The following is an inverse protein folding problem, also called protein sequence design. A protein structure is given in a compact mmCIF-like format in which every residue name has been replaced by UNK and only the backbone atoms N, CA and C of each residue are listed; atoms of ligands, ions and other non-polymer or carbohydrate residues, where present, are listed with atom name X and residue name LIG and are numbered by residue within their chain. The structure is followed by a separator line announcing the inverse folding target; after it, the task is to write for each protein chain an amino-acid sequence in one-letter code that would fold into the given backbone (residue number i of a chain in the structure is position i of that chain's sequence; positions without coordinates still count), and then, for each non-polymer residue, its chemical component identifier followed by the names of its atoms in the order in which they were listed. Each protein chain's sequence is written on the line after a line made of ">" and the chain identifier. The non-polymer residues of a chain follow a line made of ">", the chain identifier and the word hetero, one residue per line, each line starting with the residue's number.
data_IF_630622118454
#
_entry.id   IF_630622118454
#
_cell.length_a   1.000
_cell.length_b   1.000
_cell.length_c   1.000
_cell.angle_alpha   90.00
_cell.angle_beta   90.00
_cell.angle_gamma   90.00
#
_symmetry.space_group_name_H-M   'P 1'
#
loop_
_entity.id
_entity.type
_entity.pdbx_description
1 polymer ?
#
# COMPACT_ATOMS: atom_id res chain seq x y z
N UNK A 1 -15.12 0.27 5.27
CA UNK A 1 -14.06 0.57 4.41
C UNK A 1 -14.16 1.75 3.55
N UNK A 2 -13.38 2.80 3.38
CA UNK A 2 -13.01 4.04 3.20
C UNK A 2 -12.12 3.96 2.19
N UNK A 3 -12.58 4.83 0.75
CA UNK A 3 -11.74 5.19 -0.67
C UNK A 3 -11.03 6.57 -0.78
N UNK A 4 -10.10 6.97 -0.53
CA UNK A 4 -9.17 7.99 -0.55
C UNK A 4 -8.56 7.91 -1.75
N UNK A 5 -7.86 9.00 -2.15
CA UNK A 5 -6.65 9.06 -3.08
C UNK A 5 -5.60 8.94 -3.12
N UNK A 6 -4.77 9.00 -3.57
CA UNK A 6 -3.39 8.76 -3.71
C UNK A 6 -2.14 9.63 -5.41
N UNK A 7 -1.32 9.22 -4.53
CA UNK A 7 -0.39 10.37 -5.81
C UNK A 7 -0.62 9.47 -7.00
N UNK A 8 -1.02 8.16 -6.81
CA UNK A 8 -1.16 7.44 -7.87
C UNK A 8 -2.28 7.12 -8.26
N UNK A 9 -3.69 6.43 -7.69
CA UNK A 9 -4.76 6.43 -8.27
C UNK A 9 -5.77 6.11 -6.75
N UNK A 10 -7.21 6.43 -6.61
CA UNK A 10 -7.90 5.64 -5.48
C UNK A 10 -7.74 4.83 -5.01
N UNK A 11 -7.32 4.74 -3.30
CA UNK A 11 -7.08 3.44 -3.24
C UNK A 11 -8.49 2.80 -1.53
N UNK A 12 -8.18 1.79 -0.80
CA UNK A 12 -9.39 1.33 -0.32
C UNK A 12 -8.12 0.82 1.15
N UNK A 13 -9.11 2.03 2.26
CA UNK A 13 -8.61 1.64 3.50
C UNK A 13 -9.40 1.02 4.38
N UNK A 14 -8.83 0.18 5.11
CA UNK A 14 -9.68 -0.65 6.13
C UNK A 14 -8.56 -0.58 7.37
N UNK A 15 -9.05 -0.29 9.00
CA UNK A 15 -8.04 -0.41 9.73
C UNK A 15 -7.08 -1.85 9.43
N UNK A 16 -5.63 -1.32 9.31
CA UNK A 16 -4.74 -2.79 9.32
C UNK A 16 -4.79 -4.02 10.38
N UNK A 17 -5.20 -3.60 11.42
CA UNK A 17 -5.41 -4.03 12.68
C UNK A 17 -6.98 -4.98 12.96
N UNK A 18 -7.86 -4.41 11.95
CA UNK A 18 -9.13 -4.90 12.25
C UNK A 18 -9.25 -6.02 11.14
N UNK A 19 -9.07 -7.05 11.70
CA UNK A 19 -9.78 -8.41 10.95
C UNK A 19 -11.28 -8.56 10.02
N UNK A 20 -11.82 -7.70 10.68
CA UNK A 20 -13.28 -7.92 10.09
C UNK A 20 -13.45 -6.65 9.16
N UNK A 21 -12.72 -5.52 9.00
CA UNK A 21 -12.71 -4.31 8.19
C UNK A 21 -11.54 -5.27 6.95
N UNK A 22 -10.83 -5.75 7.20
CA UNK A 22 -10.08 -6.38 5.82
C UNK A 22 -10.81 -7.67 5.49
N UNK A 23 -11.50 -8.23 6.10
CA UNK A 23 -11.91 -8.93 5.30
C UNK A 23 -13.63 -9.00 4.32
N UNK A 24 -14.02 -7.97 4.65
CA UNK A 24 -14.85 -6.57 3.90
C UNK A 24 -14.67 -6.15 2.79
N UNK A 25 -12.86 -5.91 2.79
CA UNK A 25 -12.14 -5.10 2.00
C UNK A 25 -12.31 -6.64 0.44
N UNK A 26 -11.78 -7.66 1.26
CA UNK A 26 -11.79 -8.93 0.79
C UNK A 26 -12.95 -9.23 -0.16
N UNK A 27 -13.84 -9.07 0.41
CA UNK A 27 -15.27 -9.59 -0.53
C UNK A 27 -15.79 -8.03 -1.18
N UNK A 28 -15.28 -6.81 -0.96
CA UNK A 28 -15.86 -5.57 -1.98
C UNK A 28 -14.92 -5.75 -3.02
N UNK A 29 -13.79 -5.92 -2.89
CA UNK A 29 -13.00 -6.45 -4.14
C UNK A 29 -13.35 -7.59 -5.06
N UNK A 30 -13.21 -8.41 -4.36
CA UNK A 30 -13.97 -10.05 -5.07
C UNK A 30 -11.92 -10.15 -5.23
N UNK A 31 -11.11 -10.10 -4.25
CA UNK A 31 -9.99 -10.32 -3.97
C UNK A 31 -9.62 -11.68 -3.79
N UNK A 32 -8.79 -12.36 -4.61
CA UNK A 32 -8.34 -13.72 -3.78
C UNK A 32 -7.28 -13.49 -2.73
N UNK A 33 -8.00 -14.87 -1.72
CA UNK A 33 -7.28 -14.25 -0.17
C UNK A 33 -5.88 -14.88 -0.15
N UNK A 34 -5.56 -15.51 -1.45
CA UNK A 34 -3.90 -15.26 -1.32
C UNK A 34 -2.91 -14.54 -1.93
N UNK A 35 -3.59 -13.36 -2.17
CA UNK A 35 -3.04 -11.85 -2.55
C UNK A 35 -3.27 -11.01 -1.25
N UNK A 36 -1.68 -10.78 -0.49
CA UNK A 36 -1.93 -10.02 0.46
C UNK A 36 -2.35 -8.42 0.64
N UNK A 37 -2.27 -7.69 1.70
CA UNK A 37 -2.67 -6.16 1.28
C UNK A 37 -1.26 -5.83 1.97
N UNK A 38 -1.00 -4.45 0.85
CA UNK A 38 -0.33 -3.50 1.53
C UNK A 38 -0.91 -2.70 2.59
N UNK A 39 -0.34 -2.18 3.36
CA UNK A 39 -0.47 -0.92 4.41
C UNK A 39 0.01 0.57 4.49
N UNK A 40 -0.61 1.77 4.50
CA UNK A 40 0.01 2.82 4.60
C UNK A 40 0.62 3.17 5.92
N UNK A 41 1.66 3.82 6.07
CA UNK A 41 2.30 4.42 7.49
C UNK A 41 2.30 5.85 7.37
N UNK A 42 2.27 6.60 8.41
CA UNK A 42 2.33 7.86 8.03
C UNK A 42 4.21 8.36 8.50
N UNK A 43 4.90 7.73 9.26
CA UNK A 43 5.96 7.88 9.04
C UNK A 43 7.18 6.44 9.39
N UNK A 44 8.09 6.78 9.12
CA UNK A 44 9.15 5.17 8.41
C UNK A 44 9.45 4.80 9.84
N UNK A 45 9.46 5.56 11.39
CA UNK A 45 9.85 5.37 12.50
C UNK A 45 8.99 3.97 13.20
N UNK A 46 7.32 4.04 12.48
CA UNK A 46 6.51 2.57 12.75
C UNK A 46 6.99 1.38 11.87
N UNK A 47 7.76 1.33 11.22
CA UNK A 47 7.94 0.30 10.73
C UNK A 47 8.00 -0.84 11.38
N UNK A 48 9.09 -0.62 12.70
CA UNK A 48 9.25 -1.66 13.85
C UNK A 48 8.00 -2.06 14.20
N UNK A 49 7.17 -2.04 14.34
CA UNK A 49 5.83 -2.24 14.77
C UNK A 49 5.41 -3.30 13.83
N UNK A 50 5.80 -3.39 12.54
CA UNK A 50 4.55 -3.50 11.42
C UNK A 50 5.49 -5.18 10.42
N UNK A 51 6.90 -5.38 11.13
CA UNK A 51 8.07 -5.66 9.92
C UNK A 51 9.06 -6.31 11.02
N UNK A 52 9.42 -7.51 10.65
CA UNK A 52 10.50 -8.29 11.96
C UNK A 52 11.95 -7.48 11.75
N UNK A 53 12.31 -7.22 10.47
CA UNK A 53 13.45 -6.50 10.57
C UNK A 53 13.77 -5.61 9.13
N UNK A 54 14.66 -4.66 8.95
CA UNK A 54 14.82 -3.74 8.20
C UNK A 54 16.39 -3.80 7.81
N UNK A 55 16.13 -4.29 6.40
CA UNK A 55 17.30 -4.44 5.79
C UNK A 55 18.27 -3.07 5.44
N UNK A 56 19.45 -2.96 5.64
CA UNK A 56 19.89 -1.67 6.42
C UNK A 56 19.96 -0.72 4.18
N UNK A 57 19.42 -1.40 3.71
CA UNK A 57 19.91 -0.90 2.05
C UNK A 57 18.45 -0.88 1.63
N UNK A 58 17.64 -1.34 2.74
CA UNK A 58 16.26 -0.91 2.23
C UNK A 58 15.98 0.40 3.02
N UNK A 59 16.88 1.24 4.15
CA UNK A 59 16.44 2.76 4.53
C UNK A 59 16.99 3.58 3.09
N UNK A 60 17.79 2.96 2.41
CA UNK A 60 18.05 4.52 1.44
C UNK A 60 16.83 4.39 0.56
N UNK A 61 16.19 3.17 0.47
CA UNK A 61 14.58 3.22 -0.78
C UNK A 61 14.06 3.81 0.21
N UNK A 62 13.54 3.98 1.44
CA UNK A 62 12.83 4.65 2.08
C UNK A 62 12.93 6.31 2.10
N UNK A 63 14.50 6.15 2.72
CA UNK A 63 14.45 7.84 2.05
C UNK A 63 14.70 8.74 0.90
N UNK A 64 14.87 8.07 -0.11
CA UNK A 64 14.85 8.39 -1.51
C UNK A 64 13.43 8.77 -1.67
N UNK A 65 12.82 7.62 -2.00
CA UNK A 65 11.68 7.25 -2.69
C UNK A 65 9.91 7.44 -1.47
N UNK A 66 10.49 7.96 -0.31
CA UNK A 66 9.02 8.00 1.26
C UNK A 66 9.21 9.31 1.24
N UNK A 67 8.06 10.26 1.35
CA UNK A 67 6.67 9.97 0.88
C UNK A 67 6.85 9.78 -0.53
N UNK A 68 6.03 8.68 -1.72
CA UNK A 68 6.10 8.54 -2.73
C UNK A 68 5.61 6.81 -3.42
N UNK A 69 5.16 7.01 -4.53
CA UNK A 69 4.81 5.74 -5.19
C UNK A 69 5.75 4.34 -5.29
N UNK A 70 6.39 4.10 -4.24
CA UNK A 70 7.32 2.59 -3.71
C UNK A 70 6.60 1.83 -2.83
N UNK A 71 6.45 1.01 -2.92
CA UNK A 71 5.68 -0.08 -1.69
C UNK A 71 6.70 -1.80 -1.93
N UNK A 72 7.26 -1.26 -0.51
CA UNK A 72 8.34 -2.18 -0.11
C UNK A 72 7.86 -3.13 0.64
N UNK A 73 8.08 -4.55 0.26
CA UNK A 73 7.65 -5.79 1.12
C UNK A 73 8.87 -6.20 1.58
N UNK A 74 8.40 -6.09 3.28
CA UNK A 74 8.95 -6.99 4.25
C UNK A 74 8.89 -8.24 4.74
N UNK A 75 9.68 -9.10 5.71
CA UNK A 75 8.70 -10.00 6.17
C UNK A 75 7.88 -9.81 7.67
N UNK A 76 6.86 -9.88 7.74
CA UNK A 76 5.89 -9.40 8.07
C UNK A 76 6.14 -9.93 10.03
N UNK A 77 5.91 -8.71 11.08
CA UNK A 77 5.89 -8.98 12.34
C UNK A 77 5.03 -10.03 12.88
N UNK A 78 4.91 -11.20 13.31
CA UNK A 78 4.23 -12.49 13.51
C UNK A 78 2.66 -11.78 14.33
N UNK A 79 2.61 -10.71 15.08
CA UNK A 79 1.41 -10.34 15.40
C UNK A 79 0.13 -10.27 14.60
N UNK A 80 0.73 -10.12 13.15
CA UNK A 80 -0.16 -9.12 12.64
C UNK A 80 -1.39 -9.89 11.98
N UNK A 81 -2.35 -9.72 11.89
CA UNK A 81 -3.68 -10.27 11.05
C UNK A 81 -3.22 -11.40 10.17
N UNK A 82 -3.45 -12.29 9.76
CA UNK A 82 -3.58 -13.63 9.07
C UNK A 82 -4.45 -13.38 7.40
N UNK A 83 -4.82 -12.67 7.84
CA UNK A 83 -5.90 -12.21 6.44
C UNK A 83 -5.09 -11.06 6.08
N UNK A 84 -4.23 -10.09 6.18
CA UNK A 84 -3.48 -9.18 6.17
C UNK A 84 -2.56 -9.18 5.19
N UNK A 85 -1.96 -10.43 5.62
CA UNK A 85 -0.71 -11.15 4.98
C UNK A 85 -0.60 -12.28 4.02
N UNK A 86 -2.19 -12.64 3.80
CA UNK A 86 -2.48 -13.69 3.40
C UNK A 86 -1.89 -15.05 3.53
N UNK A 87 -1.02 -15.18 5.02
CA UNK A 87 -0.32 -16.32 5.26
C UNK A 87 1.05 -16.02 4.27
N UNK A 88 1.07 -15.47 3.64
CA UNK A 88 2.74 -15.32 3.53
C UNK A 88 3.86 -15.48 4.11
N UNK A 89 3.66 -14.51 5.22
CA UNK A 89 4.46 -14.25 6.42
C UNK A 89 5.25 -12.68 5.84
N UNK A 90 4.48 -12.01 4.98
CA UNK A 90 4.96 -10.92 4.14
C UNK A 90 4.11 -9.70 4.08
N UNK A 91 4.47 -8.89 4.37
CA UNK A 91 3.60 -7.30 4.51
C UNK A 91 4.37 -6.37 3.28
N UNK A 92 3.75 -5.61 2.76
CA UNK A 92 4.25 -4.39 1.69
C UNK A 92 3.78 -3.23 2.51
N UNK A 93 4.92 -2.50 2.49
CA UNK A 93 4.46 -1.30 3.27
C UNK A 93 5.33 0.17 2.88
N UNK A 94 3.88 1.47 2.19
CA UNK A 94 4.54 2.66 1.78
C UNK A 94 4.20 3.44 2.54
N UNK A 95 4.54 4.67 2.30
CA UNK A 95 4.19 6.30 2.77
C UNK A 95 3.62 6.88 1.61
N UNK A 96 2.57 7.34 1.15
CA UNK A 96 1.99 8.23 0.53
C UNK A 96 2.26 9.78 0.09
N UNK A 97 2.59 10.04 -0.91
CA UNK A 97 2.98 11.53 -0.66
C UNK A 97 1.73 12.10 -1.11
N UNK A 98 0.36 11.83 -1.30
CA UNK A 98 -0.46 12.73 -1.31
C UNK A 98 -0.84 12.88 0.08
N UNK A 99 -1.52 14.42 0.02
CA UNK A 99 -2.06 15.08 1.42
C UNK A 99 -3.01 14.29 2.30
N UNK A 100 -3.71 14.30 1.29
CA UNK A 100 -5.12 13.61 1.63
C UNK A 100 -4.94 12.08 2.19
N UNK A 101 -3.93 11.31 1.61
CA UNK A 101 -4.15 9.99 2.15
C UNK A 101 -2.77 10.15 3.38
N UNK A 102 -2.15 10.49 3.28
CA UNK A 102 -0.97 11.43 5.10
C UNK A 102 -1.57 11.62 6.18
N UNK A 103 -2.87 12.64 6.19
CA UNK A 103 -3.65 13.68 6.81
C UNK A 103 -4.60 12.17 7.11
N UNK A 104 -5.28 11.19 6.06
CA UNK A 104 -6.57 9.93 6.79
C UNK A 104 -5.16 9.09 7.65
N UNK A 105 -3.92 8.84 7.35
CA UNK A 105 -3.47 7.95 8.23
C UNK A 105 -3.38 8.56 9.56
N UNK A 106 -2.66 10.13 9.39
CA UNK A 106 -2.25 10.22 11.06
C UNK A 106 -3.39 10.88 11.68
N UNK A 107 -4.21 11.13 10.86
CA UNK A 107 -6.18 11.36 12.14
C UNK A 107 -6.57 9.79 12.31
N UNK A 108 -6.34 8.95 11.69
CA UNK A 108 -6.86 7.15 12.14
C UNK A 108 -5.64 6.95 13.44
N UNK A 109 -4.05 7.32 13.34
CA UNK A 109 -3.37 6.93 14.23
C UNK A 109 -3.17 5.75 14.48
N UNK A 110 -3.26 4.93 13.42
CA UNK A 110 -2.42 3.66 12.80
C UNK A 110 -2.54 3.29 11.64
N UNK A 111 -1.58 2.24 10.89
CA UNK A 111 -1.76 1.75 9.58
C UNK A 111 -3.04 1.37 8.80
N UNK A 112 -3.55 2.05 7.72
CA UNK A 112 -4.82 1.77 7.19
C UNK A 112 -3.95 0.62 5.82
N UNK A 113 -4.99 -0.50 5.47
CA UNK A 113 -4.51 -1.18 4.13
C UNK A 113 -4.50 -0.04 3.03
N UNK A 114 -3.53 -0.30 1.67
CA UNK A 114 -3.29 0.23 0.63
C UNK A 114 -3.52 -0.29 -0.68
N UNK A 115 -4.92 -0.98 -0.96
CA UNK A 115 -5.26 -1.50 -2.40
C UNK A 115 -6.20 -0.77 -3.14
N UNK A 116 -5.75 -0.78 -4.69
CA UNK A 116 -6.34 0.09 -5.73
C UNK A 116 -8.00 0.12 -5.28
N UNK A 117 -8.81 1.21 -5.53
CA UNK A 117 -10.15 1.40 -5.29
C UNK A 117 -10.56 0.85 -6.86
N UNK A 118 -10.91 -0.72 -6.84
CA UNK A 118 -11.85 -0.78 -8.03
C UNK A 118 -11.61 -2.24 -7.78
N UNK A 119 -13.08 -3.33 -8.68
CA UNK A 119 -12.69 -4.63 -8.34
C UNK A 119 -11.94 -5.48 -8.75
N UNK A 120 -11.77 -6.27 -8.45
CA UNK A 120 -10.39 -7.45 -9.32
C UNK A 120 -10.33 -7.57 -10.76
N UNK A 121 -9.26 -6.78 -11.20
CA UNK A 121 -8.76 -6.98 -12.87
C UNK A 121 -9.72 -6.33 -13.53
N UNK A 122 -10.26 -5.37 -12.84
CA UNK A 122 -11.20 -3.79 -13.10
C UNK A 122 -10.01 -2.66 -13.32
N UNK A 123 -9.89 -2.25 -14.16
CA UNK A 123 -8.83 -0.89 -14.57
C UNK A 123 -9.01 0.07 -12.70
N UNK A 124 -7.97 0.48 -12.36
CA UNK A 124 -8.14 1.26 -11.17
C UNK A 124 -8.65 2.75 -11.29
N UNK A 125 -9.28 2.84 -10.40
CA UNK A 125 -10.13 4.42 -10.33
C UNK A 125 -9.01 6.03 -9.99
N UNK A 126 -9.85 6.59 -10.77
CA UNK A 126 -9.21 7.98 -10.71
C UNK A 126 -9.72 9.41 -9.99
N UNK A 127 -10.96 9.08 -9.58
CA UNK A 127 -12.16 9.69 -9.21
C UNK A 127 -12.69 9.05 -8.76
N UNK A 128 -13.86 9.58 -7.64
CA UNK A 128 -14.89 9.51 -6.94
C UNK A 128 -15.87 9.11 -7.22
N UNK A 129 -16.59 9.66 -8.73
CA UNK A 129 -17.54 8.95 -9.34
C UNK A 129 -16.98 7.40 -10.24
N UNK A 130 -15.68 7.42 -10.51
CA UNK A 130 -15.62 5.95 -11.03
C UNK A 130 -15.38 5.10 -9.92
N UNK A 131 -15.00 5.34 -8.71
CA UNK A 131 -15.16 4.88 -7.46
C UNK A 131 -16.53 4.08 -7.20
N UNK A 132 -17.07 5.44 -7.20
CA UNK A 132 -18.84 5.17 -6.80
C UNK A 132 -19.27 4.23 -7.84
N UNK A 133 -18.85 4.07 -9.52
CA UNK A 133 -19.46 3.20 -10.55
C UNK A 133 -18.96 1.93 -10.43
N UNK A 134 -17.55 1.44 -9.95
CA UNK A 134 -17.62 0.35 -9.68
C UNK A 134 -17.89 -0.63 -8.20
N UNK A 135 -18.06 0.66 -7.18
CA UNK A 135 -17.63 -0.49 -5.59
C UNK A 135 -19.30 0.17 -5.16
N UNK A 136 -19.72 1.12 -5.58
CA UNK A 136 -21.26 1.77 -5.44
C UNK A 136 -20.98 1.57 -3.78
N UNK A 137 -22.43 1.48 -3.37
CA UNK A 137 -22.78 1.91 -1.67
C UNK A 137 -22.38 1.14 -0.95
N UNK A 138 -21.27 -0.10 -1.01
CA UNK A 138 -20.69 -1.03 -0.39
C UNK A 138 -19.55 0.28 0.17
N UNK A 139 -19.54 0.85 0.19
CA UNK A 139 -18.01 2.25 1.01
C UNK A 139 -18.60 2.91 2.10
N UNK A 140 -18.38 3.23 3.10
CA UNK A 140 -18.65 3.99 4.32
C UNK A 140 -18.82 5.16 4.53
N UNK A 141 -17.83 5.80 3.53
CA UNK A 141 -17.21 6.83 2.86
C UNK A 141 -16.27 6.76 1.36
N UNK A 142 -16.36 8.09 0.79
CA UNK A 142 -15.29 8.48 -0.24
C UNK A 142 -15.14 9.66 0.15
N UNK A 143 -13.43 9.97 0.50
CA UNK A 143 -12.48 11.21 0.42
C UNK A 143 -12.31 11.86 -0.93
N UNK A 144 -13.33 12.24 -1.19
CA UNK A 144 -13.40 13.30 -2.75
C UNK A 144 -12.17 14.38 -2.65
N UNK A 145 -11.40 14.23 -3.49
CA UNK A 145 -10.25 15.14 -3.85
C UNK A 145 -9.70 15.53 -5.13
N UNK A 146 -10.71 15.06 -6.25
CA UNK A 146 -10.76 15.43 -7.23
C UNK A 146 -9.81 14.17 -7.94
N UNK A 147 -9.82 14.35 -9.10
CA UNK A 147 -9.00 13.73 -10.18
C UNK A 147 -7.42 13.06 -9.70
N UNK A 148 -7.08 12.70 -9.70
CA UNK A 148 -5.71 11.74 -8.88
C UNK A 148 -4.69 11.84 -10.46
N UNK A 149 -3.74 12.21 -10.36
CA UNK A 149 -2.31 11.89 -11.41
C UNK A 149 -2.86 10.45 -12.57
N UNK A 150 -3.07 9.37 -11.94
CA UNK A 150 -3.28 8.05 -12.27
C UNK A 150 -1.87 7.57 -13.35
N UNK A 151 -1.85 7.00 -14.42
CA UNK A 151 -0.70 6.61 -15.40
C UNK A 151 -0.41 5.27 -14.54
N UNK A 152 0.63 5.22 -13.94
CA UNK A 152 1.65 4.27 -13.60
C UNK A 152 1.16 4.12 -11.89
N UNK A 153 0.45 2.46 -11.81
CA UNK A 153 0.32 2.02 -10.12
C UNK A 153 1.93 2.38 -9.68
N UNK A 154 2.16 2.14 -7.84
CA UNK A 154 3.18 2.37 -7.21
C UNK A 154 3.82 0.84 -7.65
N UNK A 155 5.51 0.87 -7.67
CA UNK A 155 6.48 0.01 -8.11
C UNK A 155 6.23 -0.55 -6.93
N UNK A 156 6.15 -2.18 -6.86
CA UNK A 156 6.11 -2.99 -5.70
C UNK A 156 7.77 -3.49 -5.60
N UNK A 157 8.42 -3.88 -4.92
CA UNK A 157 10.00 -4.41 -4.51
C UNK A 157 9.80 -5.29 -3.04
N UNK A 158 10.11 -6.71 -3.41
CA UNK A 158 10.38 -7.70 -1.98
C UNK A 158 11.77 -7.46 -1.48
N UNK A 159 12.30 -6.92 -0.54
CA UNK A 159 13.58 -6.51 0.12
C UNK A 159 13.72 -7.42 1.27
N UNK A 160 13.29 -8.65 1.29
CA UNK A 160 13.44 -9.58 2.06
C UNK A 160 14.64 -10.87 1.76
N UNK A 161 15.04 -10.44 0.54
CA UNK A 161 16.29 -11.17 -0.23
C UNK A 161 17.66 -10.39 -0.33
N UNK A 162 18.50 -10.94 0.07
CA UNK A 162 19.95 -10.35 -0.43
C UNK A 162 19.89 -9.14 -1.66
N UNK A 163 19.18 -9.50 -2.96
CA UNK A 163 18.88 -8.42 -3.57
C UNK A 163 17.47 -8.21 -3.80
N UNK A 164 16.59 -6.53 -4.36
CA UNK A 164 15.41 -6.59 -3.99
C UNK A 164 14.78 -7.14 -5.55
N UNK A 165 13.74 -7.75 -5.31
CA UNK A 165 13.05 -8.72 -5.92
C UNK A 165 11.48 -7.60 -6.37
N UNK A 166 11.52 -7.14 -8.22
CA UNK A 166 10.33 -5.88 -8.13
C UNK A 166 9.56 -7.23 -8.82
N UNK A 167 8.51 -7.29 -8.09
CA UNK A 167 7.28 -7.90 -7.87
C UNK A 167 5.93 -7.43 -8.86
N UNK A 168 5.95 -5.89 -9.06
CA UNK A 168 5.83 -5.04 -9.97
C UNK A 168 6.38 -4.01 -10.61
N UNK A 169 6.18 -3.59 -11.55
CA UNK A 169 6.90 -2.50 -12.30
C UNK A 169 5.72 -1.27 -12.11
N UNK A 170 6.02 -0.15 -11.59
CA UNK A 170 4.96 1.20 -11.86
C UNK A 170 5.83 2.49 -11.91
N UNK A 171 5.60 3.18 -10.79
CA UNK A 171 6.09 4.29 -11.34
C UNK A 171 7.10 4.57 -11.11
N UNK A 172 8.20 3.77 -10.35
CA UNK A 172 9.67 3.84 -10.01
C UNK A 172 9.87 2.89 -11.11
N UNK A 173 10.99 3.12 -11.82
CA UNK A 173 11.38 2.63 -12.50
C UNK A 173 12.60 1.10 -11.81
N UNK A 174 12.71 0.16 -12.26
CA UNK A 174 13.47 -1.35 -11.28
C UNK A 174 14.90 -0.65 -10.97
N UNK A 175 15.28 -0.36 -12.55
CA UNK A 175 16.62 0.48 -12.14
C UNK A 175 16.84 1.53 -11.64
N UNK A 176 15.86 2.21 -11.25
CA UNK A 176 16.36 3.56 -9.87
C UNK A 176 16.02 2.84 -8.41
N UNK A 177 15.54 1.38 -8.45
CA UNK A 177 15.40 0.43 -7.18
C UNK A 177 16.99 0.11 -7.07
N UNK A 178 17.12 -0.94 -7.84
CA UNK A 178 19.08 -1.37 -8.18
C UNK A 178 19.68 -0.26 -7.83
N UNK A 179 20.10 0.63 -8.06
CA UNK A 179 20.83 1.84 -8.36
C UNK A 179 20.93 2.59 -6.72
N UNK A 180 20.07 2.55 -6.20
CA UNK A 180 19.54 3.09 -5.21
C UNK A 180 19.87 2.08 -3.95
N UNK A 181 20.01 0.86 -4.03
CA UNK A 181 20.02 -0.37 -3.41
C UNK A 181 21.80 -0.79 -3.28
N UNK A 182 22.28 -0.35 -4.52
CA UNK A 182 24.08 -0.79 -4.04
C UNK A 182 25.02 0.08 -3.87
N UNK A 183 24.37 2.03 -3.20
CA UNK A 183 24.70 2.77 -2.98
C UNK A 183 25.71 2.75 -1.39
N UNK A 184 25.93 1.43 -1.10
CA UNK A 184 26.87 1.47 0.04
C UNK A 184 27.02 -0.24 -0.14
N UNK A 185 27.40 -1.02 -1.04
CA UNK A 185 27.54 -2.22 -0.70
C UNK A 185 29.19 -2.40 -1.08
#
# INVERSE_FOLDING_TARGET
>A
VVAFPTETFYGLAALATDYQAIDKLYQLKKRPAQKSLSILIADPAELDDWIETIPNQALHLTARFWPGPLTLVFDAATHLPTNLTADTGKIGVRISSHPVAQALVREVGAPITATSANRSKSPSCRSAGEVISQLGSDLEAILDAGLTPGGKVSTIADVTTRLPKILRIGAIAAQEVFSCWEQDA
#
